data_IF_763312996324
#
_entry.id   IF_763312996324
#
_cell.length_a   1.000
_cell.length_b   1.000
_cell.length_c   1.000
_cell.angle_alpha   90.00
_cell.angle_beta   90.00
_cell.angle_gamma   90.00
#
_symmetry.space_group_name_H-M   'P 1'
#
loop_
_entity.id
_entity.type
_entity.pdbx_description
1 polymer ?
#
# COMPACT_ATOMS: atom_id res chain seq x y z
N UNK A 1 -12.03 10.37 -87.70
CA UNK A 1 -12.37 8.63 -86.32
C UNK A 1 -13.09 9.34 -85.01
N UNK A 2 -14.05 9.41 -84.67
CA UNK A 2 -14.76 9.72 -83.91
C UNK A 2 -13.68 9.81 -82.46
N UNK A 3 -13.85 10.19 -81.38
CA UNK A 3 -13.71 10.65 -80.05
C UNK A 3 -13.48 9.51 -79.45
N UNK A 4 -11.59 9.16 -78.23
CA UNK A 4 -12.36 7.92 -77.42
C UNK A 4 -13.45 8.27 -76.69
N UNK A 5 -13.95 7.38 -75.54
CA UNK A 5 -14.60 7.05 -74.81
C UNK A 5 -14.40 7.76 -73.57
N UNK A 6 -15.47 8.46 -72.80
CA UNK A 6 -14.66 8.66 -71.53
C UNK A 6 -14.49 7.65 -70.59
N UNK A 7 -13.21 8.22 -69.57
CA UNK A 7 -12.61 7.35 -68.49
C UNK A 7 -13.42 7.48 -67.88
N UNK A 8 -13.34 5.93 -67.25
CA UNK A 8 -14.09 5.78 -65.61
C UNK A 8 -13.90 6.37 -64.87
N UNK A 9 -14.89 6.81 -63.92
CA UNK A 9 -15.08 7.48 -62.82
C UNK A 9 -14.24 6.37 -61.92
N UNK A 10 -13.14 7.29 -60.91
CA UNK A 10 -12.60 6.46 -59.73
C UNK A 10 -13.52 5.93 -59.17
N UNK A 11 -13.24 5.21 -58.52
CA UNK A 11 -13.85 3.95 -57.71
C UNK A 11 -13.48 5.44 -55.59
N UNK A 12 -14.33 4.85 -54.71
CA UNK A 12 -14.44 5.88 -54.05
C UNK A 12 -12.72 5.09 -53.02
N UNK A 13 -11.86 5.55 -52.17
CA UNK A 13 -11.35 4.59 -51.48
C UNK A 13 -12.22 3.65 -50.56
N UNK A 14 -11.61 2.70 -49.68
CA UNK A 14 -12.25 1.87 -48.79
C UNK A 14 -12.09 2.77 -47.02
N UNK A 15 -13.17 2.79 -46.29
CA UNK A 15 -13.13 3.29 -44.89
C UNK A 15 -12.26 2.91 -44.37
N UNK A 16 -12.04 3.83 -43.58
CA UNK A 16 -10.28 4.04 -42.94
C UNK A 16 -10.77 2.38 -41.33
N UNK A 17 -9.67 1.88 -40.87
CA UNK A 17 -10.21 1.17 -39.98
C UNK A 17 -10.46 2.03 -38.33
N UNK A 18 -11.08 1.32 -37.47
CA UNK A 18 -10.99 1.49 -36.14
C UNK A 18 -10.16 1.33 -35.63
N UNK A 19 -9.70 2.73 -34.94
CA UNK A 19 -8.42 2.79 -34.16
C UNK A 19 -9.03 1.66 -32.73
N UNK A 20 -7.94 0.84 -32.68
CA UNK A 20 -8.43 -0.09 -31.02
C UNK A 20 -8.49 0.94 -30.16
N UNK A 21 -9.35 0.44 -28.90
CA UNK A 21 -9.36 0.86 -27.55
C UNK A 21 -8.30 1.11 -26.66
N UNK A 22 -8.02 1.40 -25.88
CA UNK A 22 -6.62 1.54 -25.12
C UNK A 22 -6.96 0.61 -23.73
N UNK A 23 -6.07 -0.43 -23.22
CA UNK A 23 -6.64 -0.96 -22.20
C UNK A 23 -7.44 -0.57 -20.87
N UNK A 24 -7.95 -1.21 -20.15
CA UNK A 24 -8.15 -0.90 -19.13
C UNK A 24 -6.94 -0.29 -17.82
N UNK A 25 -7.12 0.72 -16.77
CA UNK A 25 -5.98 0.72 -15.92
C UNK A 25 -5.88 -0.70 -15.26
N UNK A 26 -4.79 -0.54 -14.60
CA UNK A 26 -4.77 -2.04 -13.66
C UNK A 26 -5.40 -2.09 -12.04
N UNK A 27 -6.07 -2.61 -11.41
CA UNK A 27 -6.50 -2.37 -10.27
C UNK A 27 -6.00 -2.27 -9.40
N UNK A 28 -6.39 -1.67 -8.06
CA UNK A 28 -5.62 -0.92 -7.16
C UNK A 28 -4.57 -2.25 -6.81
N UNK A 29 -3.28 -2.05 -6.09
CA UNK A 29 -2.86 -2.93 -4.99
C UNK A 29 -3.17 -3.51 -4.06
N UNK A 30 -3.51 -4.20 -3.69
CA UNK A 30 -3.63 -4.97 -2.58
C UNK A 30 -3.01 -4.27 -1.35
N UNK A 31 -3.88 -3.64 -0.08
CA UNK A 31 -2.91 -3.38 1.00
C UNK A 31 -2.49 -4.27 2.20
N UNK A 32 -1.32 -4.18 2.30
CA UNK A 32 -0.48 -4.68 3.47
C UNK A 32 -1.45 -4.99 4.41
N UNK A 33 -2.02 -5.83 5.19
CA UNK A 33 -2.43 -6.03 6.67
C UNK A 33 -1.68 -5.36 7.37
N UNK A 34 -2.01 -4.28 8.91
CA UNK A 34 -1.15 -4.27 9.42
C UNK A 34 -0.52 -5.28 10.44
N UNK A 35 0.73 -4.40 10.77
CA UNK A 35 1.79 -5.50 11.41
C UNK A 35 1.46 -5.86 12.89
N UNK A 36 1.51 -7.07 13.23
CA UNK A 36 0.81 -7.41 14.82
C UNK A 36 1.94 -6.25 15.60
N UNK A 37 1.39 -5.72 16.41
CA UNK A 37 1.94 -4.86 17.60
C UNK A 37 1.63 -5.50 19.03
N UNK A 38 3.18 -5.92 19.74
CA UNK A 38 2.94 -6.41 20.97
C UNK A 38 3.41 -5.31 21.78
N UNK A 39 2.30 -4.76 23.01
CA UNK A 39 2.55 -4.11 23.78
C UNK A 39 2.64 -5.02 25.14
N UNK A 40 3.89 -4.69 26.41
CA UNK A 40 3.97 -5.54 27.37
C UNK A 40 4.63 -4.50 28.09
N UNK A 41 3.28 -4.21 29.62
CA UNK A 41 3.96 -3.57 30.55
C UNK A 41 4.37 -4.52 31.73
N UNK A 42 5.61 -3.24 32.70
CA UNK A 42 5.70 -4.05 33.66
C UNK A 42 6.03 -3.25 34.61
N UNK A 43 5.49 -3.84 36.02
CA UNK A 43 5.75 -2.89 37.18
C UNK A 43 7.02 -3.38 37.96
N UNK A 44 7.67 -2.46 38.45
CA UNK A 44 8.65 -3.15 39.72
C UNK A 44 8.44 -1.79 40.52
N UNK A 45 8.12 -3.08 42.20
CA UNK A 45 8.10 -2.23 43.36
C UNK A 45 10.06 -2.43 44.28
N UNK A 46 10.37 -1.10 44.42
CA UNK A 46 11.31 -1.32 45.47
C UNK A 46 11.18 -1.03 47.05
N UNK A 47 11.50 -1.31 48.39
CA UNK A 47 10.88 -0.51 49.46
C UNK A 47 12.77 -1.00 50.35
N UNK A 48 12.79 0.02 50.64
CA UNK A 48 14.33 0.33 51.16
C UNK A 48 14.05 0.67 52.82
N UNK A 49 14.49 -0.01 53.71
CA UNK A 49 14.51 0.19 54.84
C UNK A 49 15.73 0.76 55.71
N UNK A 50 15.52 2.25 56.01
CA UNK A 50 17.06 2.97 56.89
C UNK A 50 16.83 2.51 58.10
N UNK A 51 17.64 2.37 58.89
CA UNK A 51 17.89 2.21 60.24
C UNK A 51 16.55 1.89 61.37
N UNK A 52 16.15 0.80 60.68
CA UNK A 52 14.45 0.53 61.23
C UNK A 52 13.20 1.73 61.64
N UNK A 53 13.72 2.47 60.76
CA UNK A 53 13.16 3.77 61.31
C UNK A 53 12.29 4.57 60.01
N UNK A 54 13.15 4.46 58.87
CA UNK A 54 12.45 5.05 57.29
C UNK A 54 12.51 4.19 56.32
N UNK A 55 10.95 4.33 55.99
CA UNK A 55 10.99 3.37 54.73
C UNK A 55 10.76 3.76 53.38
N UNK A 56 11.12 3.63 52.46
CA UNK A 56 11.22 4.24 51.35
C UNK A 56 10.36 3.10 49.72
N UNK A 57 9.29 3.83 49.37
CA UNK A 57 8.93 2.61 48.76
C UNK A 57 8.59 3.52 47.56
N UNK A 58 9.54 2.85 46.39
CA UNK A 58 9.49 3.31 44.85
C UNK A 58 9.08 2.07 44.02
N UNK A 59 8.13 2.57 43.27
CA UNK A 59 7.67 2.02 42.32
C UNK A 59 7.64 2.49 40.59
N UNK A 60 7.97 1.69 40.07
CA UNK A 60 8.47 2.16 38.48
C UNK A 60 7.73 1.03 37.19
N UNK A 61 6.47 1.75 36.92
CA UNK A 61 5.99 0.69 35.61
C UNK A 61 6.80 1.87 34.51
N UNK A 62 7.30 0.65 33.37
CA UNK A 62 7.55 0.69 32.12
C UNK A 62 6.90 -0.01 31.41
N UNK A 63 6.56 0.48 29.91
CA UNK A 63 5.80 0.34 28.90
C UNK A 63 6.50 0.11 27.70
N UNK A 64 6.57 -0.71 27.41
CA UNK A 64 7.57 -1.27 26.04
C UNK A 64 6.23 -1.81 24.67
N UNK A 65 6.06 -1.30 23.51
CA UNK A 65 5.91 -1.15 22.51
C UNK A 65 6.62 -1.86 21.29
N UNK A 66 6.79 -3.29 20.78
CA UNK A 66 7.23 -4.15 19.55
C UNK A 66 6.57 -4.13 18.58
N UNK A 67 6.76 -3.88 17.59
CA UNK A 67 6.25 -3.67 16.12
C UNK A 67 7.21 -4.94 15.21
N UNK A 68 6.31 -5.81 15.10
CA UNK A 68 7.25 -6.82 13.75
C UNK A 68 6.77 -6.51 12.90
N UNK A 69 7.79 -6.10 11.21
CA UNK A 69 7.47 -5.75 10.35
C UNK A 69 7.82 -7.04 9.52
N UNK A 70 6.72 -7.80 9.23
CA UNK A 70 6.57 -8.54 7.77
C UNK A 70 6.50 -8.11 6.63
N UNK A 71 7.71 -8.39 6.28
CA UNK A 71 7.81 -8.59 4.34
C UNK A 71 7.19 -9.37 3.94
N UNK A 72 6.16 -9.98 3.10
CA UNK A 72 5.91 -10.88 2.51
C UNK A 72 6.94 -10.59 0.51
N UNK A 73 7.60 -11.62 0.57
CA UNK A 73 8.61 -11.55 -0.67
C UNK A 73 8.05 -12.04 -1.41
#
# INVERSE_FOLDING_TARGET
>A
SPPPPPAPSPHPPPPLSPCPTPPPPPPPSPSTPPSPSSTSTSTSTSISIYNSTSISISTSTSTSTSTSTSTFI
#
